data_IF_849184656797
#
_entry.id   IF_849184656797
#
_cell.length_a   1.000
_cell.length_b   1.000
_cell.length_c   1.000
_cell.angle_alpha   90.00
_cell.angle_beta   90.00
_cell.angle_gamma   90.00
#
_symmetry.space_group_name_H-M   'P 1'
#
loop_
_entity.id
_entity.type
_entity.pdbx_description
1 polymer ?
#
# COMPACT_ATOMS: atom_id res chain seq x y z
N UNK A 1 -20.16 -17.86 -10.21
CA UNK A 1 -20.31 -17.59 -8.77
C UNK A 1 -21.03 -18.51 -8.59
N UNK A 2 -21.06 -18.96 -7.25
CA UNK A 2 -22.05 -19.70 -6.65
C UNK A 2 -23.00 -18.82 -5.58
N UNK A 3 -24.13 -18.64 -6.27
CA UNK A 3 -25.17 -17.39 -5.18
C UNK A 3 -25.51 -18.15 -3.81
N UNK A 4 -24.85 -17.25 -3.21
CA UNK A 4 -25.46 -17.51 -1.55
C UNK A 4 -26.25 -15.76 -0.94
N UNK A 5 -26.57 -16.02 0.53
CA UNK A 5 -26.57 -14.94 1.09
C UNK A 5 -25.18 -14.25 1.28
N UNK A 6 -25.44 -12.85 1.90
CA UNK A 6 -23.63 -12.29 2.24
C UNK A 6 -23.47 -12.84 3.43
N UNK A 7 -24.41 -13.09 4.53
CA UNK A 7 -23.56 -13.63 5.97
C UNK A 7 -22.32 -14.77 4.93
N UNK A 8 -22.58 -15.49 4.02
CA UNK A 8 -21.45 -16.83 4.01
C UNK A 8 -20.41 -16.00 3.02
N UNK A 9 -20.89 -15.05 1.94
CA UNK A 9 -19.70 -14.56 1.42
C UNK A 9 -19.35 -13.23 1.45
N UNK A 10 -19.42 -12.35 2.87
CA UNK A 10 -19.20 -11.18 3.27
C UNK A 10 -17.63 -10.94 3.22
N UNK A 11 -16.85 -11.87 3.72
CA UNK A 11 -15.11 -12.17 3.40
C UNK A 11 -14.94 -12.14 1.93
N UNK A 12 -15.75 -12.80 1.18
CA UNK A 12 -15.29 -13.05 -0.30
C UNK A 12 -15.76 -11.76 -1.21
N UNK A 13 -16.32 -10.55 -0.94
CA UNK A 13 -16.24 -9.11 -1.52
C UNK A 13 -15.55 -8.78 -1.79
N UNK A 14 -14.70 -8.27 -1.71
CA UNK A 14 -13.47 -7.92 -2.43
C UNK A 14 -12.36 -8.78 -2.95
N UNK A 15 -12.72 -9.60 -2.52
CA UNK A 15 -11.59 -11.09 -3.42
C UNK A 15 -12.90 -11.16 -4.99
N UNK A 16 -13.79 -10.85 -4.94
CA UNK A 16 -14.53 -11.02 -5.83
C UNK A 16 -14.37 -9.96 -6.81
N UNK A 17 -14.81 -8.77 -6.35
CA UNK A 17 -14.52 -7.69 -6.73
C UNK A 17 -13.14 -7.30 -7.26
N UNK A 18 -12.20 -7.68 -6.93
CA UNK A 18 -10.67 -7.29 -7.49
C UNK A 18 -10.76 -8.23 -8.66
N UNK A 19 -11.43 -9.47 -8.82
CA UNK A 19 -11.29 -10.55 -9.64
C UNK A 19 -11.85 -10.07 -10.72
N UNK A 20 -13.01 -9.37 -11.05
CA UNK A 20 -13.62 -8.81 -12.19
C UNK A 20 -13.14 -7.14 -12.59
N UNK A 21 -12.51 -6.96 -11.76
CA UNK A 21 -11.32 -5.68 -11.87
C UNK A 21 -10.78 -5.88 -12.70
N UNK A 22 -9.90 -6.77 -12.73
CA UNK A 22 -9.13 -7.06 -13.15
C UNK A 22 -9.46 -7.57 -14.71
N UNK A 23 -10.12 -8.48 -14.96
CA UNK A 23 -10.69 -9.00 -16.24
C UNK A 23 -11.13 -7.45 -16.61
N UNK A 24 -11.84 -6.81 -16.43
CA UNK A 24 -12.36 -5.49 -16.80
C UNK A 24 -11.20 -4.89 -17.26
N UNK A 25 -9.68 -4.21 -16.94
CA UNK A 25 -8.97 -3.61 -16.75
C UNK A 25 -7.93 -4.07 -18.18
N UNK A 26 -7.58 -5.71 -17.72
CA UNK A 26 -7.03 -6.39 -19.08
C UNK A 26 -7.75 -6.51 -20.32
N UNK A 27 -9.34 -6.23 -20.33
CA UNK A 27 -9.99 -6.40 -21.75
C UNK A 27 -9.81 -4.52 -22.37
N UNK A 28 -9.83 -3.91 -22.03
CA UNK A 28 -9.91 -2.51 -21.78
C UNK A 28 -8.55 -2.11 -22.50
N UNK A 29 -7.19 -2.50 -21.65
CA UNK A 29 -6.30 -1.89 -22.08
C UNK A 29 -5.34 -2.63 -22.57
N UNK A 30 -5.89 -4.20 -22.87
CA UNK A 30 -5.28 -4.94 -23.81
C UNK A 30 -3.36 -5.44 -22.79
N UNK A 31 -3.52 -5.41 -21.74
CA UNK A 31 -2.15 -5.69 -21.01
C UNK A 31 -2.38 -5.80 -19.78
N UNK A 32 -1.24 -6.43 -19.12
CA UNK A 32 -1.62 -6.59 -17.63
C UNK A 32 -2.00 -5.76 -16.74
N UNK A 33 -2.85 -6.02 -16.14
CA UNK A 33 -3.67 -5.01 -14.92
C UNK A 33 -2.85 -5.10 -13.81
N UNK A 34 -2.65 -3.70 -13.40
CA UNK A 34 -2.24 -3.76 -12.01
C UNK A 34 -3.58 -3.02 -10.85
N UNK A 35 -4.06 -4.03 -10.13
CA UNK A 35 -5.17 -3.30 -9.01
C UNK A 35 -4.72 -3.43 -7.76
N UNK A 36 -5.73 -2.53 -6.78
CA UNK A 36 -4.65 -2.68 -5.48
C UNK A 36 -5.93 -2.53 -4.50
N UNK A 37 -6.42 -3.85 -3.80
CA UNK A 37 -7.26 -3.93 -3.07
C UNK A 37 -6.94 -3.98 -1.61
N UNK A 38 -7.77 -3.59 -0.75
CA UNK A 38 -8.24 -3.14 0.69
C UNK A 38 -8.67 -4.03 1.48
N UNK A 39 -9.50 -4.54 0.71
CA UNK A 39 -10.24 -6.04 1.42
C UNK A 39 -9.49 -7.25 0.70
N UNK A 40 -8.95 -8.39 1.49
CA UNK A 40 -8.61 -9.16 1.00
C UNK A 40 -8.76 -10.48 1.09
N UNK A 41 -8.98 -12.09 0.51
CA UNK A 41 -9.24 -13.42 1.00
C UNK A 41 -7.94 -14.13 0.77
N UNK A 42 -8.27 -15.44 0.95
CA UNK A 42 -6.91 -16.19 0.64
C UNK A 42 -6.93 -16.49 -0.92
N UNK A 43 -6.00 -16.17 -1.81
CA UNK A 43 -6.03 -16.31 -3.46
C UNK A 43 -6.13 -14.83 -3.59
N UNK A 44 -5.99 -14.01 -3.32
CA UNK A 44 -6.35 -12.55 -3.50
C UNK A 44 -5.13 -11.95 -4.35
N UNK A 45 -3.66 -12.81 -4.23
CA UNK A 45 -2.84 -11.99 -4.37
C UNK A 45 -2.37 -12.19 -5.97
N UNK A 46 -2.89 -13.16 -6.51
CA UNK A 46 -3.17 -13.48 -8.01
C UNK A 46 -3.60 -12.41 -8.51
N UNK A 47 -4.46 -12.02 -8.59
CA UNK A 47 -5.49 -10.61 -9.03
C UNK A 47 -4.53 -9.74 -8.65
N UNK A 48 -3.76 -9.06 -7.66
CA UNK A 48 -2.95 -7.72 -7.52
C UNK A 48 -2.51 -7.35 -6.13
N UNK A 49 -2.47 -6.25 -5.85
CA UNK A 49 -1.59 -5.71 -4.59
C UNK A 49 -2.76 -5.48 -3.76
N UNK A 50 -2.12 -5.19 -2.15
CA UNK A 50 -2.96 -4.90 -1.15
C UNK A 50 -2.28 -4.04 -0.70
N UNK A 51 -2.52 -2.87 0.29
CA UNK A 51 -1.96 -2.16 1.52
C UNK A 51 -2.43 -2.27 2.94
N UNK A 52 -1.76 -2.09 3.43
CA UNK A 52 -2.10 -2.21 4.80
C UNK A 52 -3.19 -1.19 5.19
N UNK A 53 -3.89 -0.62 4.50
CA UNK A 53 -4.88 -0.17 5.08
C UNK A 53 -4.54 1.47 5.84
N UNK A 54 -5.07 1.99 6.99
CA UNK A 54 -5.26 3.47 7.27
C UNK A 54 -4.32 3.48 8.91
N UNK A 55 -3.32 3.52 8.42
CA UNK A 55 -2.41 4.01 9.69
C UNK A 55 -1.93 5.19 9.82
N UNK A 56 -1.32 5.51 10.88
CA UNK A 56 -0.82 6.84 11.17
C UNK A 56 0.42 6.94 11.00
N UNK A 57 0.61 8.66 11.36
CA UNK A 57 2.18 8.90 11.16
C UNK A 57 2.58 9.07 12.69
N UNK A 58 2.73 8.01 12.60
CA UNK A 58 3.96 7.68 14.29
C UNK A 58 4.72 6.25 13.79
N UNK A 59 5.65 6.32 14.49
CA UNK A 59 6.69 5.69 14.88
C UNK A 59 6.50 3.97 14.54
N UNK A 60 5.41 3.65 15.80
CA UNK A 60 5.10 2.36 16.32
C UNK A 60 4.08 1.68 14.55
N UNK A 61 3.39 2.86 13.91
CA UNK A 61 2.93 2.29 12.70
C UNK A 61 4.06 2.10 11.51
N UNK A 62 5.62 2.64 11.51
CA UNK A 62 6.23 2.21 10.91
C UNK A 62 6.83 1.07 11.25
N UNK A 63 7.02 0.92 12.79
CA UNK A 63 7.37 -0.36 13.08
C UNK A 63 6.57 -1.80 12.60
N UNK A 64 5.15 -1.48 12.64
CA UNK A 64 4.50 -2.37 12.26
C UNK A 64 4.44 -2.57 11.19
N UNK A 65 4.19 -1.65 10.46
CA UNK A 65 4.48 -1.80 8.72
C UNK A 65 5.44 -3.30 8.26
N UNK A 66 6.15 -3.25 9.11
CA UNK A 66 7.46 -4.57 8.51
C UNK A 66 6.80 -6.18 8.85
N UNK A 67 6.53 -6.13 10.30
CA UNK A 67 5.76 -7.34 9.79
C UNK A 67 4.07 -7.73 9.58
N UNK A 68 3.64 -6.36 9.22
CA UNK A 68 2.24 -6.37 8.45
C UNK A 68 2.66 -6.72 6.92
N UNK A 69 3.99 -6.52 6.32
CA UNK A 69 4.38 -6.95 5.10
C UNK A 69 4.47 -8.48 5.09
N UNK A 70 5.51 -8.55 5.83
CA UNK A 70 5.54 -10.15 6.18
C UNK A 70 4.79 -11.04 6.40
N UNK A 71 3.85 -10.97 7.02
CA UNK A 71 2.75 -12.00 7.41
C UNK A 71 1.62 -11.82 5.91
N UNK A 72 1.57 -10.32 4.73
CA UNK A 72 0.50 -10.57 3.74
C UNK A 72 1.68 -11.15 2.38
N UNK A 73 3.07 -11.99 2.90
CA UNK A 73 3.80 -12.53 1.87
C UNK A 73 3.36 -13.67 2.51
N UNK A 74 3.58 -14.25 3.22
CA UNK A 74 2.97 -15.64 3.80
C UNK A 74 1.83 -15.69 3.60
N UNK A 75 0.98 -14.76 3.28
CA UNK A 75 -0.56 -15.22 2.51
C UNK A 75 -0.67 -15.63 0.95
N UNK A 76 0.71 -15.43 0.87
CA UNK A 76 0.43 -14.97 -1.01
C UNK A 76 0.13 -13.87 -1.64
N UNK A 77 0.74 -12.57 -1.15
CA UNK A 77 0.37 -11.44 -1.43
C UNK A 77 1.48 -10.47 -1.30
N UNK A 78 2.41 -10.54 -2.30
CA UNK A 78 3.62 -10.22 -2.20
C UNK A 78 3.69 -8.78 -2.74
N UNK A 79 2.79 -8.21 -3.57
CA UNK A 79 2.52 -7.13 -3.65
C UNK A 79 2.03 -5.88 -2.83
N UNK A 80 2.74 -5.59 -1.58
CA UNK A 80 2.10 -5.02 -0.73
C UNK A 80 2.83 -4.00 0.17
N UNK A 81 2.29 -2.80 0.86
CA UNK A 81 3.04 -1.81 1.73
C UNK A 81 1.87 -1.03 2.12
N UNK A 82 2.60 -0.35 3.42
CA UNK A 82 1.63 0.75 4.19
C UNK A 82 1.75 1.97 3.08
N UNK A 83 1.22 2.93 3.85
CA UNK A 83 1.33 4.40 3.41
C UNK A 83 2.20 4.98 4.05
N UNK A 84 3.43 5.63 2.57
CA UNK A 84 4.81 5.64 3.75
C UNK A 84 4.17 7.51 4.39
N UNK A 85 5.28 7.63 4.95
CA UNK A 85 5.03 8.48 6.34
C UNK A 85 3.65 8.72 7.35
N UNK A 86 2.27 7.64 7.08
CA UNK A 86 1.55 7.47 7.72
C UNK A 86 0.46 8.42 7.04
N UNK A 87 -0.92 7.30 6.98
CA UNK A 87 -2.04 8.23 6.40
C UNK A 87 -2.54 9.36 6.79
N UNK A 88 -2.80 8.85 8.54
CA UNK A 88 -3.58 9.30 9.42
C UNK A 88 -2.83 10.81 10.82
N UNK A 89 -3.27 11.62 10.80
CA UNK A 89 -2.32 12.32 11.27
C UNK A 89 -0.64 13.36 10.71
N UNK A 90 -0.50 14.46 10.58
CA UNK A 90 1.06 15.34 10.42
C UNK A 90 1.67 14.49 11.01
N UNK A 91 2.81 14.20 10.14
CA UNK A 91 4.22 13.35 9.97
C UNK A 91 4.90 14.60 10.54
N UNK A 92 6.23 13.99 10.63
CA UNK A 92 7.04 15.07 11.12
C UNK A 92 8.28 14.13 10.15
N UNK A 93 9.30 15.64 10.16
CA UNK A 93 10.30 15.66 8.72
C UNK A 93 11.41 14.29 9.27
N UNK A 94 11.09 14.05 10.34
CA UNK A 94 12.69 13.39 10.95
C UNK A 94 11.72 11.66 10.19
N UNK A 95 10.50 11.71 10.77
CA UNK A 95 9.55 10.14 10.72
C UNK A 95 9.40 10.08 9.54
N UNK A 96 9.24 11.19 8.40
CA UNK A 96 8.91 10.66 7.18
C UNK A 96 10.33 10.73 6.21
N UNK A 97 11.41 11.07 6.76
CA UNK A 97 12.11 10.67 6.08
C UNK A 97 12.95 9.16 6.58
N UNK A 98 12.83 8.77 7.51
CA UNK A 98 13.04 7.24 7.77
C UNK A 98 12.24 6.42 7.31
N UNK A 99 10.65 6.88 7.31
CA UNK A 99 9.52 5.91 6.57
C UNK A 99 10.18 5.96 5.06
N UNK A 100 10.27 7.23 4.39
CA UNK A 100 10.92 7.03 2.74
C UNK A 100 12.21 6.34 2.51
N UNK A 101 13.04 6.20 3.49
CA UNK A 101 14.11 5.14 3.59
C UNK A 101 13.48 3.73 3.20
N UNK A 102 12.87 3.66 4.64
CA UNK A 102 12.63 2.12 4.63
C UNK A 102 11.70 1.76 3.31
N UNK A 103 10.16 2.34 2.94
CA UNK A 103 9.50 2.52 2.05
C UNK A 103 10.19 3.01 0.94
N UNK A 104 11.32 2.57 0.54
CA UNK A 104 12.16 2.66 -0.82
C UNK A 104 12.07 0.79 -1.27
N UNK A 105 12.09 -0.12 0.13
CA UNK A 105 12.53 -1.49 0.06
C UNK A 105 10.90 -1.90 0.53
N UNK A 106 9.87 -1.35 0.27
CA UNK A 106 8.41 -1.91 -0.03
C UNK A 106 7.81 -2.60 -1.46
N UNK A 107 7.39 -3.66 -1.21
CA UNK A 107 7.22 -3.98 -2.56
C UNK A 107 6.05 -3.28 -3.24
N UNK A 108 4.74 -2.61 -2.91
CA UNK A 108 4.28 -1.52 -2.79
C UNK A 108 4.63 -0.41 -2.40
N UNK A 109 5.34 0.56 -3.15
CA UNK A 109 6.07 1.59 -2.32
C UNK A 109 5.39 2.88 -2.88
N UNK A 110 4.49 3.54 -2.09
CA UNK A 110 3.35 4.58 -2.17
C UNK A 110 3.97 5.40 -1.04
N UNK A 111 3.44 6.64 -1.14
CA UNK A 111 3.13 7.47 -0.13
C UNK A 111 1.71 8.51 -0.40
N UNK A 112 0.69 8.18 0.50
CA UNK A 112 -0.72 8.64 0.41
C UNK A 112 -0.65 9.20 1.67
N UNK A 113 -1.64 10.36 1.82
CA UNK A 113 -2.47 10.70 2.77
C UNK A 113 -3.75 11.39 3.06
N UNK A 114 -4.11 11.38 3.80
CA UNK A 114 -5.40 12.10 3.97
C UNK A 114 -5.71 13.46 3.83
N UNK A 115 -7.01 13.64 3.57
CA UNK A 115 -7.18 14.74 3.35
C UNK A 115 -6.89 15.97 4.74
N UNK A 116 -6.66 17.19 4.48
CA UNK A 116 -6.51 18.10 5.45
C UNK A 116 -5.37 18.50 6.34
N UNK A 117 -4.36 17.01 6.32
CA UNK A 117 -2.84 17.06 7.01
C UNK A 117 -1.90 17.70 6.39
N UNK A 118 -1.08 17.66 6.80
CA UNK A 118 -0.05 18.38 5.66
C UNK A 118 0.84 18.37 4.74
N UNK A 119 0.99 18.43 3.95
CA UNK A 119 1.32 18.09 2.60
C UNK A 119 2.95 17.10 2.96
N UNK A 120 2.74 15.71 2.33
CA UNK A 120 4.50 15.13 2.90
C UNK A 120 4.88 14.32 1.64
N UNK A 121 4.48 14.50 0.53
CA UNK A 121 5.60 14.13 -0.54
C UNK A 121 6.96 14.34 -0.50
N UNK A 122 7.83 13.70 -1.45
CA UNK A 122 9.26 13.61 -1.28
C UNK A 122 10.04 15.45 -0.91
N UNK A 123 9.25 16.40 -1.61
CA UNK A 123 9.65 17.88 -1.16
C UNK A 123 8.99 18.68 -0.94
N UNK A 124 8.13 18.31 0.38
CA UNK A 124 7.44 19.22 1.22
C UNK A 124 8.47 19.46 2.04
N UNK A 125 9.34 18.60 2.28
CA UNK A 125 10.27 19.11 4.00
C UNK A 125 11.65 19.67 3.46
N UNK A 126 11.97 20.12 2.19
CA UNK A 126 12.78 20.64 2.04
C UNK A 126 14.17 20.08 1.73
N UNK A 127 15.21 20.43 1.56
CA UNK A 127 16.58 20.31 0.64
C UNK A 127 17.21 19.01 1.38
N UNK A 128 17.51 19.15 2.62
CA UNK A 128 17.67 18.10 3.32
C UNK A 128 17.37 16.50 3.70
N UNK A 129 15.95 16.64 3.50
CA UNK A 129 14.62 15.51 3.59
C UNK A 129 14.50 15.10 2.07
N UNK A 130 14.61 15.99 0.88
CA UNK A 130 14.90 15.46 -0.01
C UNK A 130 15.98 14.94 -1.21
N UNK A 131 17.30 15.39 -0.10
CA UNK A 131 18.33 14.39 -0.59
C UNK A 131 18.44 13.85 -0.31
N UNK A 132 17.60 13.03 1.05
CA UNK A 132 17.87 11.67 1.81
C UNK A 132 16.81 10.47 0.77
N UNK A 133 15.82 11.13 0.66
CA UNK A 133 14.49 10.47 0.11
C UNK A 133 14.98 10.35 -1.77
N UNK A 134 15.73 10.95 -2.47
CA UNK A 134 15.89 10.91 -3.17
C UNK A 134 17.38 9.52 -3.41
N UNK A 135 18.28 9.93 -2.72
CA UNK A 135 18.75 8.66 -2.34
C UNK A 135 18.49 7.14 -2.34
N UNK A 136 17.63 7.05 -1.54
CA UNK A 136 16.54 5.66 -1.00
C UNK A 136 15.85 5.19 -2.19
N UNK A 137 15.03 6.58 -3.21
CA UNK A 137 14.58 5.94 -4.27
C UNK A 137 15.71 5.47 -5.55
N UNK A 138 16.49 6.32 -5.13
CA UNK A 138 18.08 6.07 -6.76
C UNK A 138 18.06 4.75 -6.47
N UNK A 139 18.54 4.40 -5.20
CA UNK A 139 18.99 2.62 -4.65
C UNK A 139 17.88 1.29 -4.58
N UNK A 140 16.28 2.03 -5.29
CA UNK A 140 15.04 1.36 -5.51
C UNK A 140 15.41 1.03 -7.33
N UNK A 141 15.49 1.48 -7.36
CA UNK A 141 15.61 1.76 -9.43
C UNK A 141 16.51 1.07 -9.96
#
# INVERSE_FOLDING_TARGET
QHPDIHYNLHNLYGYSEQNVTVKALESIRKKRALTVSRSTYAGSGVFGAHWLGDNHAEWYDLRMAIPGILAMNIFGITLVGPDICGLLGDTTVELCTRWQQVGAFYPFSRNHNTKNDIPQDPTAFGQPAEHITRAALLTRY
#
